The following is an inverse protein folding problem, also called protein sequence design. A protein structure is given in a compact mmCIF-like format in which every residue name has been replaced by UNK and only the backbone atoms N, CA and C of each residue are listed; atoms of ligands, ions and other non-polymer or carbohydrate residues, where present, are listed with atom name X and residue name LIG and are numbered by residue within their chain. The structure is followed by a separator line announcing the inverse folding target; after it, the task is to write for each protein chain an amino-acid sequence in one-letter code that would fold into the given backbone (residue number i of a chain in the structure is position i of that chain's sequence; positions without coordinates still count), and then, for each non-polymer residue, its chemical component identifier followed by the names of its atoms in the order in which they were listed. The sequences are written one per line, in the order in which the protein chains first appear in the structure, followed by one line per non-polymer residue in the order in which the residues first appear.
data_IF_925211085251
#
_entry.id   IF_925211085251
#
_cell.length_a   1.000
_cell.length_b   1.000
_cell.length_c   1.000
_cell.angle_alpha   90.00
_cell.angle_beta   90.00
_cell.angle_gamma   90.00
#
_symmetry.space_group_name_H-M   'P 1'
#
loop_
_entity.id
_entity.type
_entity.pdbx_description
1 polymer ?
#
# COMPACT_ATOMS: atom_id res chain seq x y z
N UNK A 1 -23.74 0.53 -5.24
CA UNK A 1 -22.42 -0.37 -5.28
C UNK A 1 -22.01 0.39 -6.26
N UNK A 2 -20.50 0.93 -5.53
CA UNK A 2 -19.78 1.83 -6.46
C UNK A 2 -18.85 0.38 -7.44
N UNK A 3 -18.97 1.00 -8.82
CA UNK A 3 -17.91 0.58 -9.47
C UNK A 3 -17.01 -0.19 -9.27
N UNK A 4 -16.51 -1.39 -9.41
CA UNK A 4 -14.89 -1.47 -8.68
C UNK A 4 -14.03 -1.07 -9.16
N UNK A 5 -14.27 -0.38 -10.85
CA UNK A 5 -13.19 0.22 -11.52
C UNK A 5 -13.20 1.32 -10.80
N UNK A 6 -14.36 2.16 -10.66
CA UNK A 6 -14.02 3.61 -9.67
C UNK A 6 -13.41 3.68 -8.49
N UNK A 7 -13.22 2.40 -7.78
CA UNK A 7 -12.59 2.06 -6.90
C UNK A 7 -11.39 2.00 -6.98
N UNK A 8 -11.00 1.74 -7.84
CA UNK A 8 -9.61 1.48 -9.20
C UNK A 8 -9.19 2.89 -9.21
N UNK A 9 -9.58 3.61 -9.66
CA UNK A 9 -9.38 4.97 -10.61
C UNK A 9 -9.61 6.23 -8.92
N UNK A 10 -9.90 6.09 -8.23
CA UNK A 10 -10.34 6.72 -6.93
C UNK A 10 -9.08 6.66 -6.03
N UNK A 11 -8.47 5.31 -6.59
CA UNK A 11 -7.25 4.48 -5.32
C UNK A 11 -6.39 5.26 -6.05
N UNK A 12 -5.63 5.22 -7.57
CA UNK A 12 -4.70 5.74 -8.31
C UNK A 12 -4.90 7.44 -8.26
N UNK A 13 -5.64 8.21 -8.47
CA UNK A 13 -5.90 9.68 -8.34
C UNK A 13 -4.70 10.21 -7.40
N UNK A 14 -4.19 9.47 -6.46
CA UNK A 14 -2.93 9.95 -5.64
C UNK A 14 -2.01 9.85 -6.01
N UNK A 15 -1.02 10.34 -5.91
CA UNK A 15 0.42 9.99 -6.64
C UNK A 15 1.02 9.52 -5.54
N UNK A 16 1.39 9.44 -4.02
CA UNK A 16 1.76 9.03 -3.14
C UNK A 16 1.21 7.66 -3.57
N UNK A 17 0.07 7.29 -3.64
CA UNK A 17 -0.39 5.88 -3.77
C UNK A 17 0.23 4.84 -5.36
N UNK A 18 0.17 5.81 -6.24
CA UNK A 18 1.04 5.28 -7.23
C UNK A 18 2.03 5.35 -6.98
N UNK A 19 2.93 5.87 -6.30
CA UNK A 19 4.23 5.26 -6.15
C UNK A 19 4.21 4.27 -5.56
N UNK A 20 3.55 3.99 -4.32
CA UNK A 20 3.67 2.87 -3.50
C UNK A 20 3.48 1.61 -4.20
N UNK A 21 2.40 1.59 -5.03
CA UNK A 21 2.03 0.50 -6.14
C UNK A 21 3.12 0.21 -7.13
N UNK A 22 3.72 1.36 -7.89
CA UNK A 22 4.94 0.81 -8.54
C UNK A 22 6.40 0.51 -8.05
N UNK A 23 6.88 0.70 -6.69
CA UNK A 23 7.70 0.03 -5.80
C UNK A 23 7.53 -1.30 -5.26
N UNK A 24 6.12 -1.50 -5.03
CA UNK A 24 5.56 -3.06 -4.88
C UNK A 24 5.49 -3.59 -6.07
N UNK A 25 5.06 -3.23 -7.38
CA UNK A 25 5.51 -3.69 -8.50
C UNK A 25 7.05 -4.43 -8.33
N UNK A 26 8.23 -4.00 -8.04
CA UNK A 26 9.35 -4.22 -7.90
C UNK A 26 10.14 -5.30 -7.08
N UNK A 27 8.69 -5.64 -5.71
CA UNK A 27 9.04 -6.86 -4.90
C UNK A 27 8.40 -6.09 -3.53
N UNK A 28 8.26 -7.20 -2.84
CA UNK A 28 7.42 -7.19 -1.44
C UNK A 28 8.32 -6.37 -0.36
N UNK A 29 7.55 -5.27 0.23
CA UNK A 29 8.40 -4.44 0.92
C UNK A 29 7.25 -4.39 2.48
N UNK A 30 7.86 -4.10 3.57
CA UNK A 30 7.09 -3.90 4.47
C UNK A 30 6.75 -2.43 4.61
N UNK A 31 5.53 -2.00 5.37
CA UNK A 31 5.36 -1.13 6.29
C UNK A 31 6.12 -0.09 6.50
N UNK A 32 7.32 -0.40 7.01
CA UNK A 32 8.96 0.83 7.39
C UNK A 32 9.08 1.03 5.96
N UNK A 33 9.95 0.22 5.31
CA UNK A 33 10.42 0.22 4.45
C UNK A 33 9.54 1.18 2.92
N UNK A 34 8.44 0.67 3.05
CA UNK A 34 7.22 1.58 2.29
C UNK A 34 7.11 3.10 2.48
N UNK A 35 7.29 3.24 4.19
CA UNK A 35 7.18 4.33 4.44
C UNK A 35 8.28 5.82 4.43
N UNK A 36 9.51 4.75 4.02
CA UNK A 36 10.94 5.34 4.27
C UNK A 36 11.08 6.90 3.65
N UNK A 37 10.81 7.20 2.43
CA UNK A 37 10.76 7.36 1.51
C UNK A 37 10.19 8.59 1.29
N UNK A 38 8.88 8.70 2.45
CA UNK A 38 7.90 9.93 2.79
C UNK A 38 8.22 10.69 4.01
N UNK A 39 7.68 12.27 3.57
CA UNK A 39 7.76 12.99 4.58
C UNK A 39 6.64 12.99 5.55
N UNK A 40 6.39 11.66 6.03
CA UNK A 40 5.16 11.32 6.64
C UNK A 40 5.05 10.47 7.49
N UNK A 41 3.81 10.03 8.36
CA UNK A 41 4.26 8.74 9.64
C UNK A 41 3.56 8.07 8.99
N UNK A 42 4.22 6.55 9.26
CA UNK A 42 3.90 5.22 9.21
C UNK A 42 2.48 5.36 9.13
N UNK A 43 1.72 5.70 10.21
CA UNK A 43 -0.07 5.43 9.91
C UNK A 43 -0.41 6.36 9.09
N UNK A 44 -0.25 7.03 7.96
CA UNK A 44 -0.36 8.16 7.04
C UNK A 44 -0.30 6.93 5.92
N UNK A 45 0.94 6.47 6.27
CA UNK A 45 1.38 5.12 5.06
C UNK A 45 0.28 4.18 4.93
N UNK A 46 0.06 3.76 5.88
CA UNK A 46 -1.01 2.60 6.39
C UNK A 46 -2.23 2.94 6.08
N UNK A 47 -2.74 4.40 6.00
CA UNK A 47 -4.24 5.08 5.47
C UNK A 47 -4.22 4.53 4.03
N UNK A 48 -3.08 5.22 3.32
CA UNK A 48 -3.00 4.98 1.45
C UNK A 48 -2.89 2.94 2.12
N UNK A 49 -2.24 2.52 2.28
CA UNK A 49 -2.17 1.33 1.74
C UNK A 49 -3.78 0.34 2.28
N UNK A 50 -4.37 0.69 3.13
CA UNK A 50 -5.62 0.59 3.25
C UNK A 50 -6.68 0.55 2.12
N UNK A 51 -6.80 2.11 1.59
CA UNK A 51 -7.10 2.19 0.62
C UNK A 51 -6.82 1.70 -0.84
N UNK A 52 -5.52 1.37 -0.94
CA UNK A 52 -5.01 0.37 -2.31
C UNK A 52 -5.91 -0.95 -1.71
N UNK A 53 -5.80 -1.51 -1.02
CA UNK A 53 -6.54 -2.86 -0.29
C UNK A 53 -7.94 -2.67 -0.77
N UNK A 54 -8.08 -2.24 -0.24
CA UNK A 54 -9.60 -1.82 -0.24
C UNK A 54 -9.90 -2.02 -1.74
N UNK A 55 -9.39 -1.14 -2.76
CA UNK A 55 -9.11 -0.98 -4.38
C UNK A 55 -9.05 -2.22 -5.01
N UNK A 56 -7.99 -3.61 -4.45
CA UNK A 56 -8.06 -4.54 -4.62
C UNK A 56 -6.11 -4.50 -5.18
N UNK A 57 -5.69 -3.46 -5.18
CA UNK A 57 -4.23 -2.99 -5.47
C UNK A 57 -2.78 -3.43 -5.13
N UNK A 58 -3.34 -4.00 -3.85
CA UNK A 58 -2.06 -4.11 -3.14
C UNK A 58 -2.81 -5.43 -2.22
N UNK A 59 -1.81 -6.00 -1.62
CA UNK A 59 -2.36 -7.29 -0.32
C UNK A 59 -1.50 -7.67 0.96
N UNK A 60 -2.05 -7.84 1.81
CA UNK A 60 -0.55 -7.96 3.38
C UNK A 60 -0.42 -9.78 2.82
N UNK A 61 1.06 -9.44 2.69
CA UNK A 61 1.38 -10.61 2.94
C UNK A 61 1.28 -10.84 4.68
N UNK A 62 0.65 -12.27 5.29
CA UNK A 62 1.35 -12.75 6.41
C UNK A 62 2.84 -12.99 6.99
N UNK A 63 3.74 -11.83 7.12
CA UNK A 63 4.71 -12.61 7.45
C UNK A 63 4.97 -13.59 8.19
N UNK A 64 5.30 -14.95 7.89
CA UNK A 64 4.97 -15.87 8.81
C UNK A 64 6.30 -15.72 9.56
N UNK A 65 7.22 -15.58 9.00
CA UNK A 65 9.22 -15.58 9.20
C UNK A 65 9.66 -14.33 10.20
N UNK A 66 8.99 -13.56 11.12
CA UNK A 66 9.59 -13.22 12.24
C UNK A 66 9.19 -13.14 13.33
N UNK A 67 9.35 -14.72 13.62
CA UNK A 67 9.27 -14.94 15.50
C UNK A 67 11.31 -15.04 15.63
N UNK A 68 11.34 -13.91 16.00
CA UNK A 68 12.61 -13.28 16.72
C UNK A 68 12.64 -14.70 18.08
N UNK A 69 13.68 -15.56 17.99
CA UNK A 69 13.83 -15.67 19.54
C UNK A 69 14.86 -14.99 20.58
#
# INVERSE_FOLDING_TARGET
MSDPLDDVFAALADPTRRDMVARLAGGDATVGELAAPYPMSVQAVSKHLKVLEGAGLVTKAKDAQRRTV
#
